data_IF_864819259078
#
_entry.id   IF_864819259078
#
_cell.length_a   1.000
_cell.length_b   1.000
_cell.length_c   1.000
_cell.angle_alpha   90.00
_cell.angle_beta   90.00
_cell.angle_gamma   90.00
#
_symmetry.space_group_name_H-M   'P 1'
#
loop_
_entity.id
_entity.type
_entity.pdbx_description
1 polymer ?
#
# COMPACT_ATOMS: atom_id res chain seq x y z
N UNK A 1 -15.68 33.06 45.43
CA UNK A 1 -15.75 31.83 45.92
C UNK A 1 -14.61 30.65 45.04
N UNK A 2 -13.80 30.23 46.19
CA UNK A 2 -12.82 29.20 45.25
C UNK A 2 -13.29 28.12 45.04
N UNK A 3 -13.69 27.58 43.77
CA UNK A 3 -14.35 25.90 43.86
C UNK A 3 -13.11 25.11 44.58
N UNK A 4 -12.63 24.43 45.30
CA UNK A 4 -12.17 23.43 45.85
C UNK A 4 -12.15 22.37 44.54
N UNK A 5 -11.57 22.01 43.32
CA UNK A 5 -11.14 21.19 41.97
C UNK A 5 -10.65 19.98 43.24
N UNK A 6 -11.06 19.19 43.14
CA UNK A 6 -10.82 17.74 43.97
C UNK A 6 -9.16 17.57 43.28
N UNK A 7 -7.82 17.19 44.08
CA UNK A 7 -7.03 16.40 43.31
C UNK A 7 -7.49 15.31 42.47
N UNK A 8 -8.45 14.87 42.55
CA UNK A 8 -9.19 13.01 42.10
C UNK A 8 -9.62 13.92 40.54
N UNK A 9 -10.23 15.13 40.79
CA UNK A 9 -10.63 15.32 38.59
C UNK A 9 -9.10 15.49 38.34
N UNK A 10 -8.40 16.12 38.68
CA UNK A 10 -7.32 16.41 37.55
C UNK A 10 -6.49 15.15 37.28
N UNK A 11 -6.40 14.47 38.49
CA UNK A 11 -5.75 12.79 37.99
C UNK A 11 -6.32 11.88 37.28
N UNK A 12 -7.78 11.93 37.03
CA UNK A 12 -8.26 11.09 35.95
C UNK A 12 -8.23 11.38 34.83
N UNK A 13 -8.60 13.35 34.58
CA UNK A 13 -8.15 14.24 33.05
C UNK A 13 -6.76 13.90 32.85
N UNK A 14 -6.23 13.86 33.64
CA UNK A 14 -4.82 13.58 32.97
C UNK A 14 -4.29 12.11 31.97
N UNK A 15 -4.70 11.42 32.98
CA UNK A 15 -4.78 9.96 32.90
C UNK A 15 -5.63 9.76 31.82
N UNK A 16 -6.77 10.51 31.17
CA UNK A 16 -7.74 10.28 30.12
C UNK A 16 -6.93 10.66 29.02
N UNK A 17 -6.23 12.12 28.96
CA UNK A 17 -5.36 12.97 27.80
C UNK A 17 -4.35 11.94 27.76
N UNK A 18 -3.41 11.24 28.73
CA UNK A 18 -2.68 10.40 28.12
C UNK A 18 -2.91 9.36 26.86
N UNK A 19 -3.70 8.69 27.78
CA UNK A 19 -5.03 7.47 26.85
C UNK A 19 -4.85 8.10 26.04
N UNK A 20 -5.32 8.94 25.57
CA UNK A 20 -5.65 9.47 24.33
C UNK A 20 -4.66 9.68 22.96
N UNK A 21 -3.66 10.51 23.73
CA UNK A 21 -2.46 10.80 23.00
C UNK A 21 -1.99 9.33 22.41
N UNK A 22 -1.52 8.13 23.20
CA UNK A 22 -1.24 6.90 23.66
C UNK A 22 -1.83 5.98 22.24
N UNK A 23 -3.09 6.68 21.97
CA UNK A 23 -4.05 5.63 21.11
C UNK A 23 -3.68 6.27 19.60
N UNK A 24 -3.84 7.86 19.68
CA UNK A 24 -2.96 8.61 18.39
C UNK A 24 -2.39 8.00 17.78
N UNK A 25 -0.79 8.20 18.59
CA UNK A 25 0.74 7.74 18.28
C UNK A 25 0.35 6.37 17.74
N UNK A 26 -0.47 5.21 18.14
CA UNK A 26 -0.59 3.60 17.58
C UNK A 26 -1.27 3.92 16.07
N UNK A 27 -1.97 4.98 15.96
CA UNK A 27 -2.23 5.35 14.80
C UNK A 27 -1.68 5.52 13.32
N UNK A 28 -0.89 6.18 13.84
CA UNK A 28 0.26 7.01 12.89
C UNK A 28 1.14 5.93 12.73
N UNK A 29 1.45 5.09 13.58
CA UNK A 29 2.33 3.51 13.07
C UNK A 29 1.75 2.91 11.81
N UNK A 30 0.82 2.91 11.25
CA UNK A 30 0.19 1.72 10.22
C UNK A 30 0.91 1.50 8.51
N UNK A 31 2.33 2.43 8.52
CA UNK A 31 3.21 2.09 7.87
C UNK A 31 4.66 1.72 8.30
N UNK A 32 4.83 0.39 8.00
CA UNK A 32 6.19 0.02 8.85
C UNK A 32 7.36 0.06 7.78
N UNK A 33 7.86 1.25 7.57
CA UNK A 33 9.07 1.55 6.63
C UNK A 33 10.24 0.02 6.37
N UNK A 34 9.80 -1.47 7.29
CA UNK A 34 10.64 -2.34 6.99
C UNK A 34 10.13 -3.38 5.95
N UNK A 35 9.57 -2.83 4.84
CA UNK A 35 9.04 -3.35 3.72
C UNK A 35 10.07 -3.26 2.99
N UNK A 36 10.76 -4.16 2.76
CA UNK A 36 11.87 -3.79 1.57
C UNK A 36 11.44 -3.33 0.35
N UNK A 37 12.46 -2.10 -0.19
CA UNK A 37 12.02 -1.47 -1.22
C UNK A 37 10.83 0.03 -0.86
N UNK A 38 10.42 -0.23 0.40
CA UNK A 38 9.12 0.76 0.46
C UNK A 38 9.12 2.52 0.33
N UNK A 39 10.41 2.93 0.29
CA UNK A 39 10.64 4.24 -0.59
C UNK A 39 10.50 3.78 -1.86
N UNK A 40 11.08 2.85 -3.15
CA UNK A 40 10.92 2.90 -3.89
C UNK A 40 9.56 2.50 -4.67
N UNK A 41 8.75 1.95 -3.78
CA UNK A 41 7.43 1.97 -4.10
C UNK A 41 6.63 3.13 -3.64
N UNK A 42 6.57 3.76 -2.92
CA UNK A 42 6.00 5.16 -2.29
C UNK A 42 6.66 5.94 -3.73
N UNK A 43 7.24 5.71 -4.28
CA UNK A 43 7.82 7.20 -5.44
C UNK A 43 7.07 6.72 -6.54
N UNK A 44 6.06 5.43 -6.66
CA UNK A 44 5.43 5.31 -7.98
C UNK A 44 4.23 5.91 -8.10
N UNK A 45 4.37 6.53 -9.36
CA UNK A 45 3.22 7.42 -9.81
C UNK A 45 2.32 6.60 -10.66
N UNK A 46 0.71 6.81 -10.84
CA UNK A 46 0.07 6.17 -12.31
C UNK A 46 0.82 6.67 -13.20
N UNK A 47 0.17 5.60 -14.21
CA UNK A 47 0.69 6.08 -15.40
C UNK A 47 -0.23 7.27 -15.73
N UNK A 48 -1.08 8.15 -15.85
CA UNK A 48 -1.55 9.23 -15.99
C UNK A 48 -1.54 10.21 -15.02
N UNK A 49 -0.64 9.32 -14.16
CA UNK A 49 0.08 10.91 -13.45
C UNK A 49 -1.09 11.78 -12.26
N UNK A 50 -2.29 10.95 -12.31
CA UNK A 50 -3.48 11.10 -11.35
C UNK A 50 -3.31 9.94 -9.96
N UNK A 51 -2.16 10.78 -9.13
CA UNK A 51 -2.10 9.94 -7.94
C UNK A 51 -1.13 8.78 -7.76
N UNK A 52 -0.61 8.55 -6.57
CA UNK A 52 0.58 7.74 -5.91
C UNK A 52 -0.46 5.92 -6.14
N UNK A 53 0.57 5.20 -6.91
CA UNK A 53 0.42 4.13 -6.62
C UNK A 53 -0.11 3.35 -5.44
N UNK A 54 0.88 3.34 -4.36
CA UNK A 54 1.08 3.62 -3.11
C UNK A 54 -0.01 3.48 -1.98
N UNK A 55 -0.61 4.49 -2.41
CA UNK A 55 -1.34 5.65 -1.31
C UNK A 55 -2.97 4.66 -1.02
N UNK A 56 -3.51 4.79 -2.45
CA UNK A 56 -5.12 3.65 -2.65
C UNK A 56 -4.83 2.40 -2.47
N UNK A 57 -3.98 2.01 -2.86
CA UNK A 57 -3.29 0.35 -3.49
C UNK A 57 -2.43 -0.79 -2.56
N UNK A 58 -2.95 -1.39 -2.12
CA UNK A 58 -2.10 -2.51 -1.53
C UNK A 58 -1.31 -3.25 -2.37
N UNK A 59 0.00 -3.00 -1.85
CA UNK A 59 1.23 -4.05 -2.82
C UNK A 59 1.00 -5.80 -2.83
N UNK A 60 1.37 -6.39 -4.25
CA UNK A 60 1.82 -7.51 -3.86
C UNK A 60 2.43 -7.99 -5.32
N UNK A 61 3.25 -9.16 -4.82
CA UNK A 61 4.45 -9.77 -5.78
C UNK A 61 3.34 -10.48 -6.72
N UNK A 62 3.87 -10.49 -8.20
CA UNK A 62 3.06 -11.66 -8.98
C UNK A 62 4.02 -12.83 -9.00
N UNK A 63 3.52 -13.45 -8.46
CA UNK A 63 3.77 -14.93 -8.72
C UNK A 63 4.23 -15.56 -10.51
N UNK A 64 3.40 -15.12 -11.19
CA UNK A 64 3.50 -15.39 -12.70
C UNK A 64 3.14 -14.40 -13.54
N UNK A 65 3.59 -14.01 -14.95
CA UNK A 65 2.91 -13.19 -15.54
C UNK A 65 3.27 -13.04 -17.07
N UNK A 66 2.50 -12.52 -17.74
CA UNK A 66 2.69 -12.22 -19.63
C UNK A 66 2.91 -11.99 -19.87
N UNK A 67 3.14 -10.57 -20.59
CA UNK A 67 3.76 -9.74 -21.26
C UNK A 67 3.67 -9.68 -22.44
N UNK A 68 2.42 -9.30 -23.06
CA UNK A 68 2.40 -9.50 -24.94
C UNK A 68 2.52 -7.90 -25.13
N UNK A 69 3.67 -7.75 -25.56
CA UNK A 69 4.05 -6.74 -25.90
C UNK A 69 3.27 -5.93 -27.23
N UNK A 70 2.72 -6.95 -28.04
CA UNK A 70 1.94 -6.49 -29.49
C UNK A 70 0.71 -6.57 -29.20
N UNK A 71 0.05 -6.77 -28.01
CA UNK A 71 -1.71 -6.67 -27.36
C UNK A 71 -1.25 -5.91 -26.03
N UNK A 72 -0.77 -6.00 -25.74
CA UNK A 72 -0.94 -4.37 -24.49
C UNK A 72 -1.57 -4.63 -23.10
N UNK A 73 -1.43 -6.27 -22.94
CA UNK A 73 -2.57 -6.81 -22.12
C UNK A 73 -1.58 -8.07 -21.43
N UNK A 74 -1.12 -7.34 -19.62
CA UNK A 74 -0.47 -8.61 -19.02
C UNK A 74 -1.50 -8.95 -18.13
N UNK A 75 -1.22 -10.33 -18.06
CA UNK A 75 -2.11 -11.25 -17.40
C UNK A 75 -0.62 -11.49 -16.28
N UNK A 76 -1.32 -11.33 -14.85
CA UNK A 76 -0.72 -11.63 -13.93
C UNK A 76 -1.17 -12.55 -12.49
N UNK A 77 -0.55 -13.77 -12.13
CA UNK A 77 -1.54 -14.12 -11.11
C UNK A 77 -0.37 -13.59 -9.81
N UNK A 78 -1.03 -13.57 -9.12
CA UNK A 78 -0.64 -13.02 -8.02
C UNK A 78 -1.13 -13.80 -6.66
N UNK A 79 -0.42 -13.58 -5.66
CA UNK A 79 -1.21 -14.00 -4.39
C UNK A 79 -1.36 -13.14 -3.58
N UNK A 80 -3.31 -13.13 -2.83
CA UNK A 80 -3.68 -12.21 -2.36
C UNK A 80 -2.60 -12.20 -0.62
N UNK A 81 -3.76 -11.47 0.05
CA UNK A 81 -3.15 -11.58 1.52
C UNK A 81 -3.07 -12.59 2.40
N UNK A 82 -3.98 -13.33 1.75
CA UNK A 82 -4.68 -14.74 2.75
C UNK A 82 -3.42 -15.66 1.72
N UNK A 83 -3.06 -15.58 1.06
CA UNK A 83 -1.70 -16.45 0.73
C UNK A 83 -2.44 -17.40 -0.57
N UNK A 84 -3.61 -17.13 -1.21
CA UNK A 84 -4.50 -17.81 -1.89
C UNK A 84 -3.90 -17.13 -3.69
N UNK A 85 -3.78 -17.73 -4.24
CA UNK A 85 -3.24 -17.48 -5.73
C UNK A 85 -4.88 -16.93 -6.60
N UNK A 86 -4.94 -15.20 -6.71
CA UNK A 86 -5.59 -15.26 -7.22
C UNK A 86 -4.85 -14.51 -9.46
N UNK A 87 -6.08 -14.56 -10.18
CA UNK A 87 -5.89 -14.35 -11.12
C UNK A 87 -6.55 -12.96 -11.96
N UNK A 88 -5.57 -12.01 -11.95
CA UNK A 88 -6.05 -10.72 -12.37
C UNK A 88 -5.79 -9.99 -13.30
N UNK A 89 -6.06 -9.64 -14.38
CA UNK A 89 -6.43 -8.79 -14.92
C UNK A 89 -5.59 -7.21 -15.15
N UNK A 90 -4.54 -7.17 -15.82
CA UNK A 90 -3.56 -5.56 -16.04
C UNK A 90 -4.14 -5.37 -17.08
N UNK A 91 -4.79 -4.07 -17.60
CA UNK A 91 -4.86 -2.81 -18.19
C UNK A 91 -3.48 -2.38 -18.91
N UNK A 92 -3.27 -2.46 -20.07
CA UNK A 92 -2.00 -1.79 -20.76
C UNK A 92 -1.61 -0.35 -19.87
N UNK A 93 -2.77 -0.25 -19.94
CA UNK A 93 -2.76 1.42 -19.19
C UNK A 93 -2.41 2.05 -17.75
N UNK A 94 -2.43 0.46 -17.22
CA UNK A 94 -1.74 0.82 -16.13
C UNK A 94 -0.72 0.20 -15.61
N UNK A 95 0.08 -0.08 -16.58
CA UNK A 95 1.61 -1.01 -16.87
C UNK A 95 2.12 0.22 -16.85
N UNK A 96 3.93 0.49 -15.55
CA UNK A 96 4.84 1.52 -15.74
C UNK A 96 5.99 0.46 -15.89
N UNK A 97 6.44 1.33 -17.40
CA UNK A 97 7.18 0.13 -18.05
C UNK A 97 8.86 0.96 -18.22
N UNK A 98 8.15 2.60 -17.87
CA UNK A 98 9.80 3.24 -17.80
C UNK A 98 10.52 3.64 -16.85
N UNK A 99 9.85 2.52 -15.24
CA UNK A 99 10.37 2.68 -14.29
C UNK A 99 11.55 1.06 -13.58
N UNK A 100 12.79 1.47 -13.58
CA UNK A 100 13.34 0.41 -13.00
C UNK A 100 13.08 0.07 -11.44
N UNK A 101 12.75 -1.45 -11.84
CA UNK A 101 12.35 -2.47 -10.85
C UNK A 101 13.27 -2.97 -9.70
N UNK A 102 13.88 -2.50 -8.79
CA UNK A 102 14.90 -3.21 -8.14
C UNK A 102 14.46 -4.52 -7.37
N UNK A 103 13.30 -4.71 -7.49
CA UNK A 103 12.95 -6.11 -6.20
C UNK A 103 13.07 -6.91 -7.61
N UNK A 104 13.29 -7.08 -8.77
CA UNK A 104 13.33 -8.25 -9.71
C UNK A 104 12.13 -9.12 -9.82
N UNK A 105 10.96 -8.93 -9.50
CA UNK A 105 9.60 -9.62 -9.59
C UNK A 105 8.76 -8.43 -10.02
N UNK A 106 7.56 -9.15 -10.47
CA UNK A 106 6.66 -7.93 -10.77
C UNK A 106 5.44 -7.27 -9.66
N UNK A 107 5.12 -6.22 -9.67
CA UNK A 107 4.50 -5.60 -7.90
C UNK A 107 3.37 -5.35 -8.85
N UNK A 108 2.69 -5.68 -8.49
CA UNK A 108 0.96 -5.16 -8.63
C UNK A 108 0.22 -4.12 -7.48
N UNK A 109 -0.43 -3.13 -7.76
CA UNK A 109 -0.77 -2.09 -6.78
C UNK A 109 -2.62 -2.41 -7.03
N UNK A 110 -3.48 -3.23 -6.16
CA UNK A 110 -4.70 -3.60 -6.27
C UNK A 110 -5.48 -2.69 -5.23
N UNK A 111 -6.91 -2.68 -5.53
CA UNK A 111 -7.32 -1.40 -4.65
C UNK A 111 -9.06 -2.15 -4.24
N UNK A 112 -9.81 -2.26 -3.45
CA UNK A 112 -10.70 -3.14 -3.25
C UNK A 112 -11.13 -3.94 -2.90
N UNK A 113 -12.37 -4.77 -2.90
CA UNK A 113 -12.76 -6.27 -2.47
C UNK A 113 -12.46 -6.92 -3.91
N UNK A 114 -12.56 -6.14 -5.34
CA UNK A 114 -12.60 -6.76 -6.75
C UNK A 114 -11.27 -6.75 -7.15
N UNK A 115 -10.25 -7.01 -6.81
CA UNK A 115 -8.77 -6.96 -6.77
C UNK A 115 -8.68 -5.86 -8.00
N UNK A 116 -9.33 -4.59 -8.28
CA UNK A 116 -8.70 -3.28 -8.89
C UNK A 116 -7.59 -3.00 -9.14
N UNK A 117 -7.05 -3.79 -10.73
CA UNK A 117 -5.70 -3.25 -10.59
C UNK A 117 -5.07 -1.68 -10.64
N UNK A 118 -4.99 -1.16 -10.28
CA UNK A 118 -3.85 0.56 -10.52
C UNK A 118 -2.81 0.87 -10.75
N UNK A 119 -1.90 -0.04 -10.87
CA UNK A 119 -0.44 -0.03 -11.58
C UNK A 119 0.31 -0.86 -11.37
N UNK A 120 0.72 -1.57 -11.97
CA UNK A 120 1.47 -2.89 -12.52
C UNK A 120 3.38 -1.99 -13.07
N UNK A 121 4.19 -2.78 -11.58
CA UNK A 121 5.56 -2.86 -12.81
C UNK A 121 6.12 -4.28 -12.78
N UNK A 122 6.77 -4.44 -14.18
CA UNK A 122 7.51 -5.54 -14.19
C UNK A 122 8.39 -5.45 -13.85
N UNK A 123 8.77 -6.81 -13.56
CA UNK A 123 10.41 -7.65 -13.13
C UNK A 123 11.45 -7.35 -13.76
N UNK A 124 12.71 -7.56 -13.58
CA UNK A 124 13.25 -7.74 -14.53
C UNK A 124 14.20 -9.26 -15.04
N UNK A 125 13.67 -10.41 -13.58
CA UNK A 125 13.71 -11.68 -14.18
C UNK A 125 11.83 -12.03 -15.05
N UNK A 126 12.47 -12.65 -16.31
CA UNK A 126 11.66 -13.41 -16.72
C UNK A 126 11.28 -14.90 -15.97
#
# INVERSE_FOLDING_TARGET
>A
MQRLESPRYSVILMLFVIGLILVMVTIAYGHSNDVPYAEWMGSLMRPNRVGSCCGPGDQYYAKEYTTSYRKGIAFVAVVDENGVDVIVDVPNEVVIWDRPNPTGRGVVFMIGPDNHVICFVPGTGT
#
